data_IF_555167307588
#
_entry.id   IF_555167307588
#
_cell.length_a   1.000
_cell.length_b   1.000
_cell.length_c   1.000
_cell.angle_alpha   90.00
_cell.angle_beta   90.00
_cell.angle_gamma   90.00
#
_symmetry.space_group_name_H-M   'P 1'
#
loop_
_entity.id
_entity.type
_entity.pdbx_description
1 polymer ?
#
# COMPACT_ATOMS: atom_id res chain seq x y z
N UNK A 1 -17.67 8.72 5.46
CA UNK A 1 -16.20 8.35 4.82
C UNK A 1 -15.31 8.10 5.39
N UNK A 2 -15.03 8.95 6.86
CA UNK A 2 -13.87 8.79 7.99
C UNK A 2 -13.80 7.04 8.23
N UNK A 3 -15.08 6.85 8.96
CA UNK A 3 -14.72 5.09 9.14
C UNK A 3 -13.69 3.86 8.14
N UNK A 4 -13.66 4.52 6.61
CA UNK A 4 -12.98 3.62 5.77
C UNK A 4 -11.50 3.98 5.71
N UNK A 5 -11.05 4.76 6.05
CA UNK A 5 -9.79 5.20 6.16
C UNK A 5 -9.25 4.79 7.46
N UNK A 6 -9.95 4.95 8.85
CA UNK A 6 -9.98 4.38 9.92
C UNK A 6 -9.35 3.10 10.05
N UNK A 7 -10.41 2.18 9.24
CA UNK A 7 -10.26 0.71 8.89
C UNK A 7 -8.86 0.35 8.31
N UNK A 8 -8.83 1.26 7.14
CA UNK A 8 -7.40 0.58 6.44
C UNK A 8 -6.32 0.59 7.63
N UNK A 9 -6.00 1.81 7.95
CA UNK A 9 -5.17 2.53 8.80
C UNK A 9 -4.72 1.22 9.99
N UNK A 10 -6.17 0.80 10.35
CA UNK A 10 -6.24 -0.48 11.37
C UNK A 10 -5.13 -1.57 11.24
N UNK A 11 -6.29 -1.94 9.74
CA UNK A 11 -4.88 -3.08 8.74
C UNK A 11 -3.74 -3.44 8.63
N UNK A 12 -3.42 -1.99 7.97
CA UNK A 12 -1.58 -1.64 8.15
C UNK A 12 -1.23 -2.01 9.49
N UNK A 13 -1.69 -1.44 10.07
CA UNK A 13 -0.62 -1.96 11.65
C UNK A 13 -1.05 -2.94 12.04
N UNK A 14 -1.87 -3.55 11.77
CA UNK A 14 -2.11 -5.14 11.69
C UNK A 14 -0.81 -5.70 11.26
N UNK A 15 -0.78 -5.14 9.70
CA UNK A 15 -0.01 -5.84 8.61
C UNK A 15 1.38 -5.76 9.24
N UNK A 16 1.95 -4.70 9.59
CA UNK A 16 3.19 -4.36 10.12
C UNK A 16 3.19 -5.20 11.58
N UNK A 17 2.48 -5.16 12.20
CA UNK A 17 2.58 -6.58 13.38
C UNK A 17 2.80 -7.94 12.89
N UNK A 18 2.46 -8.45 11.59
CA UNK A 18 2.45 -9.79 10.99
C UNK A 18 4.05 -9.81 10.42
N UNK A 19 4.29 -8.27 9.89
CA UNK A 19 5.95 -8.58 9.36
C UNK A 19 6.58 -8.81 10.16
N UNK A 20 6.27 -7.88 11.23
CA UNK A 20 7.53 -7.95 12.72
C UNK A 20 7.96 -9.57 13.10
N UNK A 21 6.36 -10.24 12.78
CA UNK A 21 6.45 -11.18 13.41
C UNK A 21 7.07 -12.47 12.48
N UNK A 22 7.23 -11.97 11.26
CA UNK A 22 8.07 -12.76 9.67
C UNK A 22 6.79 -13.63 9.31
N UNK A 23 5.24 -13.04 9.51
CA UNK A 23 4.76 -14.03 8.97
C UNK A 23 4.31 -12.72 7.31
N UNK A 24 4.95 -12.76 6.60
CA UNK A 24 4.86 -11.99 5.44
C UNK A 24 3.50 -12.40 4.99
N UNK A 25 3.48 -13.45 4.65
CA UNK A 25 1.97 -13.35 3.70
C UNK A 25 0.82 -12.93 4.41
N UNK A 26 0.62 -13.09 5.92
CA UNK A 26 -0.38 -12.47 6.38
C UNK A 26 0.03 -11.13 6.66
N UNK A 27 1.30 -10.60 6.27
CA UNK A 27 1.28 -9.12 6.11
C UNK A 27 0.83 -8.18 4.88
N UNK A 28 1.07 -9.62 3.20
CA UNK A 28 0.28 -9.25 2.45
C UNK A 28 -1.13 -9.11 2.20
N UNK A 29 -1.63 -10.39 2.89
CA UNK A 29 -3.27 -10.08 2.60
C UNK A 29 -3.82 -8.79 3.58
N UNK A 30 -3.22 -8.90 4.94
CA UNK A 30 -3.54 -7.46 5.02
C UNK A 30 -3.51 -6.32 4.77
N UNK A 31 -2.58 -6.00 3.83
CA UNK A 31 -2.12 -5.03 3.08
C UNK A 31 -3.40 -4.95 1.61
N UNK A 32 -3.67 -5.69 1.02
CA UNK A 32 -4.27 -5.85 0.24
C UNK A 32 -5.46 -5.64 0.47
N UNK A 33 -5.91 -5.89 1.63
CA UNK A 33 -7.50 -5.61 2.54
C UNK A 33 -7.21 -4.03 2.62
N UNK A 34 -6.52 -3.69 3.22
CA UNK A 34 -6.61 -2.20 3.29
C UNK A 34 -5.97 -0.83 2.32
N UNK A 35 -5.55 -1.87 0.92
CA UNK A 35 -5.55 -0.67 -0.19
C UNK A 35 -6.76 -0.79 -0.95
N UNK A 36 -7.65 -1.88 -0.88
CA UNK A 36 -8.95 -1.68 -1.37
C UNK A 36 -9.98 -0.93 -1.37
N UNK A 37 -9.71 0.23 0.12
CA UNK A 37 -10.74 1.03 0.38
C UNK A 37 -9.75 2.64 0.22
N UNK A 38 -8.69 2.26 -0.07
CA UNK A 38 -7.55 3.67 0.26
C UNK A 38 -6.51 3.51 -0.54
N UNK A 39 -6.58 3.92 -1.78
CA UNK A 39 -5.50 3.94 -3.03
C UNK A 39 -4.68 4.75 -2.58
N UNK A 40 -4.03 4.76 -1.52
CA UNK A 40 -2.65 5.89 -1.46
C UNK A 40 -2.06 5.35 -1.64
N UNK A 41 -0.82 5.91 -2.62
CA UNK A 41 0.60 5.47 -2.70
C UNK A 41 1.38 4.73 -1.99
N UNK A 42 0.94 5.30 -0.82
CA UNK A 42 2.28 4.84 0.48
C UNK A 42 1.96 3.14 0.51
N UNK A 43 0.51 2.97 1.09
CA UNK A 43 0.06 1.41 0.99
C UNK A 43 0.55 0.42 -0.36
N UNK A 44 0.32 0.98 -1.21
CA UNK A 44 1.33 0.47 -2.41
C UNK A 44 2.72 0.11 -2.33
N UNK A 45 3.14 1.53 -2.41
CA UNK A 45 4.83 1.19 -1.62
C UNK A 45 5.33 0.22 -0.83
N UNK A 46 4.32 0.35 0.40
CA UNK A 46 4.83 -1.17 1.29
C UNK A 46 3.88 -2.46 0.90
N UNK A 47 3.43 -2.38 0.50
CA UNK A 47 2.37 -3.47 -0.11
C UNK A 47 3.98 -4.21 -0.95
N UNK A 48 4.55 -3.25 -2.00
CA UNK A 48 5.91 -3.48 -3.14
C UNK A 48 6.65 -4.07 -2.24
N UNK A 49 7.25 -3.58 -1.32
CA UNK A 49 8.30 -4.27 -0.11
C UNK A 49 7.82 -5.68 0.16
N UNK A 50 7.12 -5.36 0.49
CA UNK A 50 6.47 -6.90 1.49
C UNK A 50 6.50 -7.83 0.17
N UNK A 51 6.18 -7.85 -1.00
CA UNK A 51 6.38 -8.72 -1.70
C UNK A 51 7.94 -8.92 -2.81
N UNK A 52 8.32 -7.75 -2.26
CA UNK A 52 9.86 -8.34 -2.21
C UNK A 52 10.45 -8.86 -1.66
N UNK A 53 10.25 -8.74 -0.12
CA UNK A 53 10.83 -9.82 1.12
C UNK A 53 10.55 -10.85 1.16
N UNK A 54 9.42 -11.24 0.41
CA UNK A 54 8.83 -12.88 0.63
C UNK A 54 9.03 -13.46 -1.67
N UNK A 55 9.97 -12.13 -1.79
CA UNK A 55 10.80 -12.67 -2.92
C UNK A 55 9.86 -13.35 -4.22
N UNK A 56 8.77 -12.66 -4.27
CA UNK A 56 7.76 -12.13 -4.88
C UNK A 56 7.55 -11.08 -6.11
N UNK A 57 9.14 -11.04 -6.84
CA UNK A 57 9.53 -9.81 -7.63
C UNK A 57 8.94 -9.09 -8.42
N UNK A 58 8.64 -9.88 -9.11
CA UNK A 58 6.81 -9.27 -10.44
C UNK A 58 6.63 -8.43 -9.90
N UNK A 59 5.51 -9.19 -8.55
CA UNK A 59 4.78 -8.30 -8.01
C UNK A 59 5.05 -7.24 -7.37
N UNK A 60 6.28 -7.35 -6.48
CA UNK A 60 6.87 -6.22 -5.94
C UNK A 60 7.23 -5.22 -6.95
N UNK A 61 7.36 -5.44 -8.55
CA UNK A 61 7.72 -4.43 -9.40
C UNK A 61 6.19 -3.68 -9.60
N UNK A 62 5.30 -4.68 -10.31
CA UNK A 62 4.40 -4.22 -10.84
C UNK A 62 3.55 -3.30 -9.53
N UNK A 63 3.58 -3.41 -8.58
CA UNK A 63 2.59 -2.58 -7.35
C UNK A 63 3.62 -1.57 -7.44
N UNK A 64 4.89 -1.28 -6.98
CA UNK A 64 6.06 -0.05 -6.82
C UNK A 64 5.73 0.64 -8.45
N UNK A 65 5.50 0.29 -9.15
CA UNK A 65 4.80 0.92 -10.65
C UNK A 65 3.74 1.43 -10.78
N UNK A 66 3.01 1.11 -9.74
CA UNK A 66 1.29 1.90 -9.22
C UNK A 66 1.88 3.42 -8.46
N UNK A 67 2.52 2.57 -7.52
CA UNK A 67 2.70 3.65 -6.43
C UNK A 67 3.12 4.87 -6.59
N UNK A 68 4.51 4.51 -7.95
CA UNK A 68 5.17 5.63 -8.49
C UNK A 68 4.40 6.39 -9.46
N UNK A 69 3.51 5.94 -10.27
CA UNK A 69 2.14 6.52 -10.54
C UNK A 69 1.23 7.13 -9.66
N UNK A 70 0.72 6.86 -9.18
CA UNK A 70 0.46 7.50 -8.30
C UNK A 70 1.03 9.05 -7.82
N UNK A 71 2.02 8.77 -7.23
CA UNK A 71 2.74 9.89 -6.57
C UNK A 71 3.10 10.65 -7.80
N UNK A 72 3.35 10.45 -8.89
CA UNK A 72 3.44 11.81 -9.86
C UNK A 72 1.82 12.09 -10.21
N UNK A 73 1.18 11.29 -9.88
CA UNK A 73 -0.40 12.44 -10.33
C UNK A 73 -0.38 13.04 -8.95
N UNK A 74 -0.19 12.78 -7.71
CA UNK A 74 -0.45 13.66 -6.26
C UNK A 74 0.46 14.97 -6.79
N UNK A 75 1.74 14.12 -7.22
CA UNK A 75 2.86 15.87 -7.40
C UNK A 75 2.17 16.99 -8.50
N UNK A 76 1.68 15.89 -9.77
CA UNK A 76 1.21 16.95 -10.61
C UNK A 76 0.13 16.84 -10.89
N UNK A 77 -1.16 17.34 -9.20
CA UNK A 77 -2.03 17.97 -9.33
C UNK A 77 -1.93 19.26 -9.73
N UNK A 78 -2.45 20.28 -10.63
CA UNK A 78 -1.97 21.74 -11.11
C UNK A 78 -2.30 22.12 -9.82
N UNK A 79 -2.23 23.21 -9.55
CA UNK A 79 -3.13 24.48 -8.96
C UNK A 79 -4.17 24.82 -10.17
N UNK A 80 -4.72 24.35 -10.63
CA UNK A 80 -5.90 24.00 -11.53
C UNK A 80 -6.90 24.29 -10.59
N UNK A 81 -8.01 25.12 -10.38
CA UNK A 81 -8.65 25.79 -9.73
C UNK A 81 -8.44 26.81 -10.51
N UNK A 82 -8.20 27.58 -11.33
CA UNK A 82 -8.25 29.14 -11.63
C UNK A 82 -9.33 29.83 -11.50
#
# INVERSE_FOLDING_TARGET
>A
MPKKIDQAKSLRDQAKEAERKGDLKKAIELYEKAISPVEEPAFLNELGELYRKAGEKDKAVNVLWQALEKYREMDFYPNAIA
#
